data_IF_518856845726
#
_entry.id   IF_518856845726
#
_cell.length_a   1.000
_cell.length_b   1.000
_cell.length_c   1.000
_cell.angle_alpha   90.00
_cell.angle_beta   90.00
_cell.angle_gamma   90.00
#
_symmetry.space_group_name_H-M   'P 1'
#
loop_
_entity.id
_entity.type
_entity.pdbx_description
1 polymer ?
#
# COMPACT_ATOMS: atom_id res chain seq x y z
N UNK A 1 5.85 32.06 -10.28
CA UNK A 1 5.61 31.11 -9.70
C UNK A 1 7.51 30.43 -9.42
N UNK A 2 8.10 30.64 -8.44
CA UNK A 2 9.26 30.41 -7.48
C UNK A 2 9.88 29.13 -8.00
N UNK A 3 11.16 29.00 -8.86
CA UNK A 3 11.10 27.48 -9.16
C UNK A 3 11.80 27.00 -8.17
N UNK A 4 10.88 25.81 -6.94
CA UNK A 4 11.26 25.19 -6.14
C UNK A 4 12.91 24.50 -6.05
N UNK A 5 13.68 24.84 -4.79
CA UNK A 5 15.09 24.19 -5.08
C UNK A 5 14.80 22.53 -4.86
N UNK A 6 15.91 22.28 -5.59
CA UNK A 6 15.85 20.93 -5.66
C UNK A 6 15.39 20.06 -4.54
N UNK A 7 16.54 20.76 -3.38
CA UNK A 7 16.14 20.23 -1.99
C UNK A 7 14.57 20.03 -1.88
N UNK A 8 13.76 21.17 -1.52
CA UNK A 8 12.41 21.59 -0.99
C UNK A 8 12.04 20.27 -2.27
N UNK A 9 11.62 20.17 -3.47
CA UNK A 9 11.04 19.17 -4.32
C UNK A 9 11.55 17.70 -3.51
N UNK A 10 12.88 17.38 -3.11
CA UNK A 10 13.03 16.01 -2.45
C UNK A 10 12.63 15.71 -1.03
N UNK A 11 12.26 16.92 -0.31
CA UNK A 11 11.84 16.59 0.75
C UNK A 11 10.62 16.72 0.83
N UNK A 12 10.00 17.34 -0.38
CA UNK A 12 8.11 16.99 -0.10
C UNK A 12 7.90 15.80 -0.88
N UNK A 13 8.52 15.08 -1.60
CA UNK A 13 8.51 13.86 -2.40
C UNK A 13 8.99 12.78 -0.94
N UNK A 14 9.65 13.10 -0.03
CA UNK A 14 10.06 12.04 0.97
C UNK A 14 9.16 12.01 1.94
N UNK A 15 8.35 13.27 1.64
CA UNK A 15 7.15 13.37 3.02
C UNK A 15 6.07 13.04 2.62
N UNK A 16 5.61 13.01 1.02
CA UNK A 16 4.89 12.30 0.59
C UNK A 16 4.88 10.73 0.72
N UNK A 17 6.21 10.52 0.25
CA UNK A 17 6.55 8.94 0.58
C UNK A 17 6.17 8.11 2.32
N UNK A 18 6.82 8.87 2.83
CA UNK A 18 6.16 8.56 4.26
C UNK A 18 4.82 8.79 4.45
N UNK A 19 4.12 9.42 4.65
CA UNK A 19 2.20 9.69 4.09
C UNK A 19 1.31 8.45 3.69
N UNK A 20 2.32 7.46 2.72
CA UNK A 20 2.07 6.50 2.25
C UNK A 20 2.13 5.03 3.02
N UNK A 21 2.75 5.43 3.99
CA UNK A 21 2.65 4.24 5.25
C UNK A 21 1.29 4.15 5.69
N UNK A 22 0.64 5.62 6.12
CA UNK A 22 -0.30 5.72 6.60
C UNK A 22 -1.79 4.73 6.47
N UNK A 23 -1.44 4.29 4.79
CA UNK A 23 -2.47 2.89 4.52
C UNK A 23 -2.39 2.48 5.50
N UNK A 24 -1.65 2.14 5.89
CA UNK A 24 -1.76 0.33 7.13
C UNK A 24 -1.95 1.25 8.43
N UNK A 25 -2.58 2.18 8.58
CA UNK A 25 -3.02 2.84 9.79
C UNK A 25 -4.31 3.03 9.48
N UNK A 26 -4.71 3.39 8.24
CA UNK A 26 -6.05 3.53 7.87
C UNK A 26 -6.70 2.15 7.81
N UNK A 27 -5.93 1.22 7.75
CA UNK A 27 -6.78 -0.28 7.86
C UNK A 27 -7.39 -0.63 9.21
N UNK A 28 -6.94 0.13 9.97
CA UNK A 28 -7.74 -0.07 11.79
C UNK A 28 -9.61 -0.26 11.45
N UNK A 29 -9.48 1.62 10.82
CA UNK A 29 -10.83 2.16 10.17
C UNK A 29 -11.73 0.85 9.48
N UNK A 30 -11.19 0.97 8.28
CA UNK A 30 -11.69 0.14 7.47
C UNK A 30 -11.90 -1.75 7.93
N UNK A 31 -10.95 -2.02 8.68
CA UNK A 31 -11.24 -3.41 9.12
C UNK A 31 -12.74 -3.00 10.19
N UNK A 32 -12.99 -1.90 10.47
CA UNK A 32 -14.18 -1.42 11.96
C UNK A 32 -15.23 -1.76 10.71
N UNK A 33 -15.33 -1.26 9.42
CA UNK A 33 -16.75 -0.84 9.04
C UNK A 33 -16.74 -2.17 8.24
N UNK A 34 -15.75 -2.76 7.84
CA UNK A 34 -16.00 -4.04 7.32
C UNK A 34 -16.58 -5.64 8.05
N UNK A 35 -16.08 -5.18 9.51
CA UNK A 35 -17.17 -6.24 10.39
C UNK A 35 -18.64 -5.50 10.53
N UNK A 36 -18.63 -4.18 10.64
CA UNK A 36 -20.30 -3.54 11.22
C UNK A 36 -21.38 -4.07 9.67
N UNK A 37 -20.25 -3.60 8.62
CA UNK A 37 -21.00 -3.28 7.29
C UNK A 37 -21.41 -4.74 6.32
N UNK A 38 -20.18 -5.35 6.54
CA UNK A 38 -20.29 -7.09 5.74
C UNK A 38 -20.39 -8.36 6.76
N UNK A 39 -20.71 -7.55 7.90
CA UNK A 39 -20.63 -9.03 8.76
C UNK A 39 -19.51 -9.80 8.93
N UNK A 40 -18.21 -9.27 8.51
CA UNK A 40 -17.06 -10.30 8.67
C UNK A 40 -16.67 -10.44 10.25
N UNK A 41 -15.79 -11.33 10.18
CA UNK A 41 -15.24 -11.87 11.74
C UNK A 41 -13.98 -11.09 11.76
N UNK A 42 -13.98 -10.90 12.73
CA UNK A 42 -12.30 -9.91 13.44
C UNK A 42 -11.28 -10.34 12.39
N UNK A 43 -10.91 -12.16 12.15
CA UNK A 43 -9.99 -12.87 11.94
C UNK A 43 -10.36 -12.44 10.24
N UNK A 44 -10.90 -12.50 9.52
CA UNK A 44 -10.97 -12.31 8.08
C UNK A 44 -11.37 -10.77 7.95
N UNK A 45 -11.32 -9.85 8.24
CA UNK A 45 -11.09 -8.71 8.12
C UNK A 45 -9.47 -8.35 8.59
N UNK A 46 -8.88 -9.15 9.53
CA UNK A 46 -7.30 -8.88 9.84
C UNK A 46 -6.68 -9.47 8.70
N UNK A 47 -7.05 -10.31 8.05
CA UNK A 47 -5.75 -10.94 7.12
C UNK A 47 -5.45 -10.44 6.18
N UNK A 48 -5.84 -9.45 5.08
CA UNK A 48 -5.36 -8.83 4.28
C UNK A 48 -4.59 -7.87 4.60
N UNK A 49 -4.60 -7.17 6.24
CA UNK A 49 -3.51 -6.44 6.38
C UNK A 49 -2.63 -7.50 7.28
N UNK A 50 -2.28 -8.78 7.49
CA UNK A 50 -1.24 -9.18 8.01
C UNK A 50 -0.67 -9.88 6.76
N UNK A 51 -1.02 -10.08 5.61
CA UNK A 51 -0.74 -10.62 4.06
C UNK A 51 -0.26 -8.71 3.82
N UNK A 52 -0.79 -7.88 4.48
CA UNK A 52 0.14 -6.64 3.60
C UNK A 52 1.42 -6.46 4.06
N UNK A 53 1.59 -6.60 5.21
CA UNK A 53 2.77 -6.23 5.99
C UNK A 53 3.71 -7.45 6.19
N UNK A 54 3.72 -8.76 5.63
CA UNK A 54 4.33 -9.91 4.76
C UNK A 54 5.15 -9.95 4.06
N UNK A 55 4.07 -9.74 2.86
CA UNK A 55 4.42 -8.83 1.81
C UNK A 55 5.32 -8.02 1.62
N UNK A 56 4.93 -6.72 2.04
CA UNK A 56 5.49 -5.47 2.51
C UNK A 56 7.03 -5.79 3.06
N UNK A 57 7.35 -6.56 4.01
CA UNK A 57 8.48 -6.77 4.47
C UNK A 57 9.42 -7.39 3.89
N UNK A 58 9.05 -8.32 2.37
CA UNK A 58 9.67 -9.02 1.66
C UNK A 58 9.51 -8.12 0.33
N UNK A 59 8.89 -6.90 0.44
CA UNK A 59 8.96 -6.09 -0.92
C UNK A 59 10.13 -5.13 -0.64
N UNK A 60 10.44 -4.63 0.37
CA UNK A 60 11.19 -3.71 0.77
C UNK A 60 12.72 -4.51 0.98
N UNK A 61 12.92 -5.98 1.20
CA UNK A 61 14.30 -6.31 0.31
C UNK A 61 14.60 -6.07 -1.02
N UNK A 62 13.75 -6.88 -1.81
CA UNK A 62 13.52 -6.73 -3.16
C UNK A 62 13.91 -5.18 -3.64
N UNK A 63 12.96 -4.19 -2.98
CA UNK A 63 12.92 -2.88 -3.74
C UNK A 63 13.78 -2.51 -3.18
N UNK A 64 14.95 -2.46 -2.11
CA UNK A 64 16.02 -1.82 -1.80
C UNK A 64 17.59 -2.25 -2.79
N UNK A 65 17.09 -3.65 -3.16
CA UNK A 65 18.34 -4.21 -4.26
C UNK A 65 17.98 -3.54 -5.47
N UNK A 66 16.21 -3.25 -6.15
CA UNK A 66 16.33 -2.94 -7.05
C UNK A 66 16.48 -1.34 -7.17
N UNK A 67 15.88 -0.63 -6.44
CA UNK A 67 16.91 1.08 -6.25
C UNK A 67 18.00 0.87 -6.40
N UNK A 68 18.93 0.18 -5.96
CA UNK A 68 20.56 0.53 -6.21
C UNK A 68 21.05 -0.20 -8.08
N UNK A 69 20.06 -0.95 -8.76
CA UNK A 69 20.47 -1.16 -9.99
C UNK A 69 19.45 -0.12 -10.46
N UNK A 70 18.22 0.03 -10.69
CA UNK A 70 17.44 1.00 -11.89
C UNK A 70 17.19 2.75 -11.00
N UNK A 71 17.86 2.59 -9.83
CA UNK A 71 17.50 4.03 -9.49
C UNK A 71 16.11 4.12 -8.44
N UNK A 72 16.36 5.27 -7.50
CA UNK A 72 15.36 5.45 -6.61
C UNK A 72 14.16 6.02 -7.00
N UNK A 73 13.90 6.87 -7.95
CA UNK A 73 13.03 7.46 -9.21
C UNK A 73 11.87 6.26 -9.66
N UNK A 74 12.54 5.75 -10.12
CA UNK A 74 11.46 4.38 -10.97
C UNK A 74 11.02 3.49 -10.17
N UNK A 75 11.97 3.14 -9.12
CA UNK A 75 11.13 2.68 -7.96
C UNK A 75 10.15 2.91 -7.16
N UNK A 76 10.11 4.14 -6.54
CA UNK A 76 9.11 5.09 -6.69
C UNK A 76 7.88 4.88 -7.12
N UNK A 77 8.11 4.87 -9.11
CA UNK A 77 7.15 5.17 -9.63
C UNK A 77 6.57 3.70 -9.70
N UNK A 78 7.15 2.75 -9.58
CA UNK A 78 6.03 1.06 -9.59
C UNK A 78 5.22 1.09 -8.26
N UNK A 79 6.53 1.49 -6.89
CA UNK A 79 5.37 1.52 -6.15
C UNK A 79 4.06 2.04 -5.71
N UNK A 80 4.52 3.00 -5.98
CA UNK A 80 2.93 4.40 -6.06
C UNK A 80 2.16 3.55 -6.99
N UNK A 81 2.48 3.27 -8.43
CA UNK A 81 1.47 2.35 -9.41
C UNK A 81 0.73 1.23 -8.76
N UNK A 82 1.53 0.45 -8.15
CA UNK A 82 1.30 -1.09 -7.86
C UNK A 82 0.18 -0.13 -6.56
N UNK A 83 0.40 0.44 -5.76
CA UNK A 83 -0.73 0.83 -4.55
C UNK A 83 -1.84 1.22 -5.24
N UNK A 84 -1.26 2.42 -6.16
CA UNK A 84 -2.92 3.02 -6.69
C UNK A 84 -3.66 1.97 -7.40
N UNK A 85 -3.41 1.42 -8.44
CA UNK A 85 -3.95 -0.27 -8.87
C UNK A 85 -4.72 -0.78 -8.03
N UNK A 86 -3.99 -1.56 -7.03
CA UNK A 86 -4.20 -2.59 -6.29
C UNK A 86 -5.50 -1.52 -5.08
N UNK A 87 -5.23 -0.35 -4.26
CA UNK A 87 -6.80 0.18 -3.99
C UNK A 87 -7.36 0.30 -5.15
N UNK A 88 -7.42 0.28 -6.34
CA UNK A 88 -8.61 0.73 -7.65
C UNK A 88 -9.37 -1.01 -7.53
N UNK A 89 -8.57 -1.82 -7.73
CA UNK A 89 -8.88 -3.18 -7.62
C UNK A 89 -9.63 -3.50 -6.18
N UNK A 90 -9.49 -3.08 -5.33
CA UNK A 90 -9.55 -3.42 -3.86
C UNK A 90 -11.11 -2.79 -3.64
N UNK A 91 -11.47 -1.89 -4.55
CA UNK A 91 -12.93 -1.57 -4.68
C UNK A 91 -13.39 -2.47 -5.62
N UNK A 92 -13.45 -3.13 -6.31
CA UNK A 92 -14.14 -3.87 -7.27
C UNK A 92 -13.94 -5.47 -6.75
N UNK A 93 -13.88 -6.15 -5.60
CA UNK A 93 -13.95 -6.89 -4.85
C UNK A 93 -15.15 -7.34 -4.23
N UNK A 94 -16.02 -8.16 -4.82
CA UNK A 94 -16.95 -8.61 -3.96
C UNK A 94 -16.78 -8.16 -2.54
N UNK A 95 -17.77 -8.46 -1.47
CA UNK A 95 -17.72 -8.19 0.01
C UNK A 95 -18.06 -9.46 0.71
N UNK A 96 -18.07 -10.78 -0.41
CA UNK A 96 -18.27 -12.35 0.08
C UNK A 96 -16.72 -12.50 0.27
N UNK A 97 -15.73 -12.33 -0.58
CA UNK A 97 -14.64 -12.23 -0.74
C UNK A 97 -13.58 -11.72 -0.30
N UNK A 98 -13.13 -12.32 1.04
CA UNK A 98 -11.81 -12.27 1.37
C UNK A 98 -10.60 -12.27 0.80
N UNK A 99 -10.69 -13.05 0.47
CA UNK A 99 -9.38 -13.99 0.06
C UNK A 99 -9.30 -12.55 -1.51
N UNK A 100 -10.10 -12.36 -2.18
CA UNK A 100 -10.40 -11.03 -3.54
C UNK A 100 -9.09 -10.01 -2.90
N UNK A 101 -9.88 -9.54 -1.49
CA UNK A 101 -9.38 -8.24 -0.77
C UNK A 101 -8.29 -8.63 -0.07
N UNK A 102 -7.74 -10.05 0.07
CA UNK A 102 -6.54 -10.00 0.63
C UNK A 102 -5.03 -10.25 -0.35
N UNK A 103 -5.67 -10.84 -1.92
CA UNK A 103 -4.73 -10.66 -2.66
C UNK A 103 -4.74 -8.97 -3.11
N UNK A 104 -5.53 -8.82 -3.63
CA UNK A 104 -5.54 -7.14 -4.14
C UNK A 104 -4.93 -6.35 -3.00
N UNK A 105 -5.37 -5.61 -1.60
CA UNK A 105 -4.96 -5.22 -0.27
C UNK A 105 -3.35 -5.56 -0.43
N UNK A 106 -3.56 -7.08 0.75
CA UNK A 106 -2.32 -7.66 0.91
C UNK A 106 -1.60 -7.66 0.37
N UNK A 107 -1.44 -8.55 -1.46
CA UNK A 107 -0.45 -8.51 -2.26
C UNK A 107 0.02 -7.42 -2.93
N UNK A 108 -0.99 -6.95 -3.88
CA UNK A 108 -0.50 -5.94 -5.03
C UNK A 108 -0.35 -4.32 -3.94
N UNK A 109 -1.23 -4.08 -3.12
CA UNK A 109 -0.81 -3.04 -2.55
C UNK A 109 0.64 -2.58 -1.48
N UNK A 110 0.18 -4.19 -0.57
CA UNK A 110 1.69 -4.26 0.21
C UNK A 110 2.87 -4.41 -0.71
N UNK A 111 3.10 -4.93 -1.51
CA UNK A 111 4.04 -4.65 -2.90
C UNK A 111 4.74 -3.70 -2.66
N UNK A 112 3.56 -2.63 -2.83
CA UNK A 112 3.87 -1.19 -3.80
C UNK A 112 4.36 -0.37 -2.31
N UNK A 113 3.90 -0.46 -1.60
CA UNK A 113 4.22 0.51 -0.08
C UNK A 113 5.87 0.39 0.45
#
# INVERSE_FOLDING_TARGET
>A
MSKMSKATGVLVAGTCINLTIGVLYAWSVIKKALVADWGWTNTDASMPYNVAIVVWAIALLAAGAMQDRIGPKKVITLGVTLVGAGMILSSFIPQDSVIGLTIAFGGIVGTGI
#
